data_IF_869946383185
#
_entry.id   IF_869946383185
#
_cell.length_a   1.000
_cell.length_b   1.000
_cell.length_c   1.000
_cell.angle_alpha   90.00
_cell.angle_beta   90.00
_cell.angle_gamma   90.00
#
_symmetry.space_group_name_H-M   'P 1'
#
loop_
_entity.id
_entity.type
_entity.pdbx_description
1 polymer ?
#
# COMPACT_ATOMS: atom_id res chain seq x y z
N UNK A 1 3.72 6.90 2.52
CA UNK A 1 3.13 6.79 4.34
C UNK A 1 3.33 5.49 4.70
N UNK A 2 3.04 4.78 5.73
CA UNK A 2 3.31 3.95 6.46
C UNK A 2 2.19 3.99 7.69
N UNK A 3 1.00 3.48 7.74
CA UNK A 3 0.03 3.45 9.00
C UNK A 3 0.46 2.21 9.92
N UNK A 4 0.52 2.11 11.16
CA UNK A 4 0.26 1.43 11.75
C UNK A 4 -1.25 0.82 12.28
N UNK A 5 -2.11 0.07 12.17
CA UNK A 5 -3.34 -0.17 11.96
C UNK A 5 -3.79 -1.39 12.86
N UNK A 6 -2.59 -1.85 13.71
CA UNK A 6 -2.99 -3.41 14.27
C UNK A 6 -4.08 -2.85 15.81
N UNK A 7 -3.92 -1.79 16.16
CA UNK A 7 -5.17 -1.29 17.05
C UNK A 7 -6.23 -0.85 16.90
N UNK A 8 -6.28 -0.88 15.61
CA UNK A 8 -7.74 -0.45 14.55
C UNK A 8 -8.61 -1.54 13.55
N UNK A 9 -7.56 -2.34 13.16
CA UNK A 9 -7.86 -3.32 12.18
C UNK A 9 -7.04 -4.72 12.88
N UNK A 10 -8.46 -5.96 12.81
CA UNK A 10 -8.11 -6.97 13.00
C UNK A 10 -7.50 -7.81 11.89
N UNK A 11 -7.43 -7.73 10.68
CA UNK A 11 -6.98 -8.32 8.95
C UNK A 11 -5.34 -7.80 8.59
N UNK A 12 -4.85 -6.64 8.97
CA UNK A 12 -3.40 -6.51 8.72
C UNK A 12 -2.88 -5.45 9.84
N UNK A 13 -1.71 -5.66 10.06
CA UNK A 13 -0.83 -4.61 10.80
C UNK A 13 -0.94 -3.38 10.11
N UNK A 14 -0.02 -3.22 9.09
CA UNK A 14 0.31 -2.14 8.21
C UNK A 14 -0.53 -1.83 7.38
N UNK A 15 -0.63 -0.83 6.52
CA UNK A 15 -0.81 -0.16 5.45
C UNK A 15 -0.01 0.85 4.94
N UNK A 16 0.68 0.36 3.73
CA UNK A 16 1.81 1.30 3.02
C UNK A 16 0.86 2.28 1.64
N UNK A 17 0.96 3.41 1.96
CA UNK A 17 -0.06 4.46 0.94
C UNK A 17 1.29 5.03 0.41
N UNK A 18 0.97 4.61 -1.01
CA UNK A 18 1.93 5.85 -2.15
C UNK A 18 1.82 5.89 -3.51
N UNK A 19 1.95 7.20 -4.55
CA UNK A 19 1.12 7.76 -5.70
C UNK A 19 2.50 7.45 -6.40
N UNK A 20 1.49 7.08 -7.58
CA UNK A 20 1.95 7.09 -8.98
C UNK A 20 1.47 8.34 -9.59
N UNK A 21 2.39 8.93 -10.64
CA UNK A 21 2.36 10.46 -11.56
C UNK A 21 0.95 10.34 -12.66
N UNK A 22 1.02 8.54 -13.02
CA UNK A 22 0.02 7.89 -13.83
C UNK A 22 -0.84 7.11 -14.04
N UNK A 23 -1.14 6.47 -14.72
CA UNK A 23 -1.91 4.66 -14.02
C UNK A 23 -1.20 3.75 -14.48
N UNK A 24 -0.43 3.78 -15.70
CA UNK A 24 1.00 3.63 -16.28
C UNK A 24 2.14 3.19 -14.68
N UNK A 25 2.31 4.08 -14.38
CA UNK A 25 2.94 4.58 -13.14
C UNK A 25 2.90 3.82 -12.28
N UNK A 26 1.66 3.64 -11.83
CA UNK A 26 0.57 2.92 -10.84
C UNK A 26 0.86 1.73 -10.79
N UNK A 27 0.91 0.99 -12.09
CA UNK A 27 1.01 -0.22 -12.66
C UNK A 27 2.59 -1.06 -12.57
N UNK A 28 3.15 0.19 -12.83
CA UNK A 28 5.03 -0.26 -12.91
C UNK A 28 5.41 -0.05 -11.43
N UNK A 29 4.94 0.73 -10.65
CA UNK A 29 5.38 0.47 -8.91
C UNK A 29 4.52 -0.78 -8.60
N UNK A 30 3.59 -1.10 -9.13
CA UNK A 30 2.65 -2.52 -8.29
C UNK A 30 3.51 -3.36 -8.46
N UNK A 31 3.58 -3.56 -10.24
CA UNK A 31 4.68 -4.48 -11.07
C UNK A 31 6.05 -4.67 -10.01
N UNK A 32 6.56 -3.71 -9.87
CA UNK A 32 8.17 -3.63 -9.70
C UNK A 32 7.50 -4.29 -8.46
N UNK A 33 7.43 -4.02 -7.14
CA UNK A 33 7.20 -4.33 -5.94
C UNK A 33 6.71 -5.63 -5.48
N UNK A 34 5.96 -6.22 -6.46
CA UNK A 34 5.53 -8.06 -6.37
C UNK A 34 6.58 -8.39 -6.89
N UNK A 35 7.22 -7.84 -7.83
CA UNK A 35 8.72 -8.32 -8.53
C UNK A 35 9.45 -8.92 -7.87
N UNK A 36 9.81 -7.70 -6.94
CA UNK A 36 10.99 -7.39 -5.70
C UNK A 36 10.94 -8.30 -4.45
N UNK A 37 9.82 -8.65 -4.25
CA UNK A 37 9.33 -9.35 -2.62
C UNK A 37 9.15 -10.78 -2.97
N UNK A 38 8.66 -10.92 -4.43
CA UNK A 38 8.45 -12.41 -5.45
C UNK A 38 10.29 -12.90 -5.25
N UNK A 39 11.12 -12.07 -5.52
CA UNK A 39 12.57 -12.50 -5.30
C UNK A 39 13.06 -13.15 -4.38
N UNK A 40 12.76 -12.68 -2.47
CA UNK A 40 12.31 -12.49 -1.58
C UNK A 40 11.17 -14.11 -1.06
N UNK A 41 10.56 -14.63 -1.74
CA UNK A 41 9.75 -15.35 -1.67
C UNK A 41 8.79 -15.32 -0.73
N UNK A 42 8.49 -13.89 -0.54
CA UNK A 42 7.09 -12.96 -0.64
C UNK A 42 6.39 -12.84 -1.64
N UNK A 43 4.98 -13.38 -1.38
CA UNK A 43 4.22 -13.26 -2.64
C UNK A 43 2.97 -12.39 -2.07
N UNK A 44 2.22 -12.01 -2.79
CA UNK A 44 0.40 -11.27 -2.76
C UNK A 44 -0.23 -12.42 -2.79
N UNK A 45 -1.07 -12.44 -1.92
CA UNK A 45 -2.17 -13.34 -1.65
C UNK A 45 -3.24 -12.81 -2.19
N UNK A 46 -3.41 -11.34 -2.85
CA UNK A 46 -4.39 -11.27 -3.99
C UNK A 46 -3.66 -9.70 -4.21
N UNK A 47 -3.98 -9.47 -5.60
CA UNK A 47 -3.99 -8.52 -6.28
C UNK A 47 -5.24 -7.52 -7.07
N UNK A 48 -5.58 -6.24 -6.59
CA UNK A 48 -6.89 -5.62 -6.98
C UNK A 48 -6.44 -4.45 -7.89
N UNK A 49 -7.27 -4.17 -9.18
CA UNK A 49 -7.78 -2.92 -9.70
C UNK A 49 -6.16 -2.57 -10.60
N UNK A 50 -4.95 -3.47 -10.94
CA UNK A 50 -4.19 -3.62 -11.61
C UNK A 50 -4.29 -3.27 -13.08
N UNK A 51 -5.35 -3.90 -13.81
CA UNK A 51 -5.67 -3.49 -15.40
C UNK A 51 -6.13 -1.99 -15.07
N UNK A 52 -6.46 -1.41 -14.22
CA UNK A 52 -7.13 0.13 -14.32
C UNK A 52 -6.22 1.52 -14.12
N UNK A 53 -5.00 0.72 -12.95
CA UNK A 53 -3.78 1.32 -12.60
C UNK A 53 -3.83 2.94 -11.83
N UNK A 54 -5.76 3.29 -11.63
CA UNK A 54 -6.13 4.07 -10.61
C UNK A 54 -5.69 3.89 -8.93
N UNK A 55 -6.13 2.79 -8.74
CA UNK A 55 -5.86 2.19 -7.42
C UNK A 55 -5.97 1.17 -7.83
N UNK A 56 -4.49 0.38 -7.62
CA UNK A 56 -4.09 -1.07 -6.85
C UNK A 56 -3.97 -1.51 -5.33
N UNK A 57 -4.44 -2.31 -5.10
CA UNK A 57 -4.19 -2.96 -3.57
C UNK A 57 -3.63 -4.09 -3.76
N UNK A 58 -2.32 -4.34 -3.58
CA UNK A 58 -1.52 -5.48 -2.90
C UNK A 58 -1.57 -5.97 -1.88
N UNK A 59 -1.81 -7.02 -1.27
CA UNK A 59 -2.48 -8.22 0.13
C UNK A 59 -1.19 -8.46 -0.16
N UNK A 60 -0.60 -8.62 1.42
CA UNK A 60 0.79 -9.16 1.08
C UNK A 60 0.13 -10.41 2.99
N UNK A 61 -1.08 -10.20 3.19
CA UNK A 61 -1.15 -10.32 4.84
C UNK A 61 -1.13 -9.36 5.68
N UNK A 62 -0.15 -9.37 6.60
CA UNK A 62 0.44 -8.24 7.66
C UNK A 62 0.76 -6.90 7.10
N UNK A 63 1.01 -6.33 6.03
CA UNK A 63 0.98 -5.67 5.11
C UNK A 63 0.40 -5.60 3.75
N UNK A 64 -0.28 -4.34 3.90
CA UNK A 64 -1.84 -3.95 2.55
C UNK A 64 -1.19 -2.88 2.27
N UNK A 65 -0.55 -2.62 0.80
CA UNK A 65 -0.22 -1.42 -0.06
C UNK A 65 -1.11 -1.23 -1.00
N UNK A 66 -1.29 0.18 -1.01
CA UNK A 66 -1.82 0.83 -1.53
C UNK A 66 -1.36 1.99 -2.33
N UNK A 67 -1.16 1.48 -4.06
CA UNK A 67 -0.67 2.32 -4.96
C UNK A 67 -1.45 3.26 -5.52
N UNK A 68 -1.58 4.38 -5.55
CA UNK A 68 -2.43 5.25 -5.87
C UNK A 68 -2.48 5.87 -7.36
N UNK A 69 -3.13 6.30 -7.98
CA UNK A 69 -2.93 7.56 -9.06
C UNK A 69 -3.35 8.50 -8.15
N UNK A 70 -2.91 10.15 -8.20
CA UNK A 70 -2.35 10.91 -7.40
C UNK A 70 -4.37 11.74 -6.92
N UNK A 71 -5.15 11.41 -8.05
CA UNK A 71 -6.51 12.04 -7.89
C UNK A 71 -7.87 11.09 -7.18
N UNK A 72 -7.33 9.64 -7.31
CA UNK A 72 -7.63 8.90 -6.57
C UNK A 72 -7.73 8.91 -5.05
N UNK A 73 -5.89 9.32 -5.03
CA UNK A 73 -5.53 9.39 -3.54
C UNK A 73 -6.13 10.67 -2.95
N UNK A 74 -6.01 11.56 -3.73
CA UNK A 74 -7.38 12.46 -2.81
C UNK A 74 -8.59 12.67 -2.32
N UNK A 75 -9.02 11.66 -3.40
CA UNK A 75 -10.56 11.35 -3.27
C UNK A 75 -10.86 10.50 -2.32
N UNK A 76 -9.89 9.54 -2.30
CA UNK A 76 -10.18 8.61 -1.22
C UNK A 76 -10.02 8.53 0.29
N UNK A 77 -8.93 9.41 0.30
CA UNK A 77 -8.09 10.22 1.29
C UNK A 77 -8.19 9.00 2.43
N UNK A 78 -7.56 8.12 2.44
CA UNK A 78 -7.34 7.12 3.26
C UNK A 78 -6.53 7.43 4.10
N UNK A 79 -5.42 8.58 4.43
CA UNK A 79 -5.00 9.04 5.28
C UNK A 79 -5.70 9.71 6.01
N UNK A 80 -6.51 10.11 5.67
CA UNK A 80 -7.69 10.87 6.54
C UNK A 80 -8.67 9.87 7.01
N UNK A 81 -9.23 9.34 6.23
CA UNK A 81 -9.95 8.01 7.13
C UNK A 81 -9.43 6.85 8.42
N UNK A 82 -7.57 6.86 8.12
CA UNK A 82 -7.32 6.12 9.35
C UNK A 82 -6.44 7.28 10.30
N UNK A 83 -6.77 8.04 9.86
CA UNK A 83 -5.73 9.38 11.01
C UNK A 83 -5.91 9.21 12.27
N UNK A 84 -6.36 8.26 13.17
CA UNK A 84 -6.03 7.94 14.27
C UNK A 84 -4.82 6.81 14.14
N UNK A 85 -4.85 6.69 13.38
CA UNK A 85 -3.69 5.34 13.26
C UNK A 85 -1.82 6.01 13.28
N UNK A 86 -0.78 5.29 13.98
CA UNK A 86 -0.09 5.97 13.97
C UNK A 86 1.40 6.17 12.30
N UNK A 87 1.41 7.01 12.37
CA UNK A 87 2.57 7.15 11.36
C UNK A 87 4.15 7.30 11.40
N UNK A 88 4.24 6.15 11.02
CA UNK A 88 5.86 5.20 10.99
C UNK A 88 6.68 6.13 10.07
N UNK A 89 7.59 7.19 10.46
CA UNK A 89 8.16 8.07 10.24
C UNK A 89 9.76 7.43 9.84
N UNK A 90 10.19 6.67 10.53
CA UNK A 90 11.10 6.20 11.25
C UNK A 90 11.18 4.29 10.53
N UNK A 91 11.77 3.87 9.54
CA UNK A 91 11.51 2.54 9.24
C UNK A 91 12.79 2.02 10.01
N UNK A 92 13.63 2.45 10.78
CA UNK A 92 14.88 1.99 11.70
C UNK A 92 14.81 1.31 12.80
N UNK A 93 13.77 1.44 13.79
CA UNK A 93 13.47 1.59 15.04
C UNK A 93 12.56 -0.01 15.28
N UNK A 94 12.38 -1.18 14.41
CA UNK A 94 11.72 -1.94 13.88
C UNK A 94 12.48 -3.08 14.29
N UNK A 95 13.41 -3.30 14.87
CA UNK A 95 14.41 -4.21 15.24
C UNK A 95 14.35 -5.82 15.91
#
# INVERSE_FOLDING_TARGET
VVLDVREMSSFTDYFVIMSGRSTRHVQALADSLEGELRSKRIKTSRTEGMQEGKWVLLDFGDVVVHVFYHEQREFYDLEGLWHDAPRIDDLSDHK
#
